data_IF_579517493670
#
_entry.id   IF_579517493670
#
_cell.length_a   1.000
_cell.length_b   1.000
_cell.length_c   1.000
_cell.angle_alpha   90.00
_cell.angle_beta   90.00
_cell.angle_gamma   90.00
#
_symmetry.space_group_name_H-M   'P 1'
#
loop_
_entity.id
_entity.type
_entity.pdbx_description
1 polymer ?
#
# COMPACT_ATOMS: atom_id res chain seq x y z
N UNK A 1 -8.83 5.36 -0.41
CA UNK A 1 -8.33 5.46 1.12
C UNK A 1 -7.31 6.18 0.66
N UNK A 2 -5.91 6.02 0.39
CA UNK A 2 -4.57 7.06 0.08
C UNK A 2 -4.71 8.66 -0.25
N UNK A 3 -6.15 9.32 -0.70
CA UNK A 3 -6.39 10.17 -1.27
C UNK A 3 -6.14 11.33 0.40
N UNK A 4 -7.16 10.49 1.32
CA UNK A 4 -6.93 11.08 2.72
C UNK A 4 -6.28 11.23 3.53
N UNK A 5 -4.88 10.57 3.37
CA UNK A 5 -3.20 10.83 3.91
C UNK A 5 -2.28 12.11 4.40
N UNK A 6 -2.80 12.84 5.83
CA UNK A 6 -2.16 13.56 5.85
C UNK A 6 -0.92 13.80 7.11
N UNK A 7 0.14 15.06 6.71
CA UNK A 7 0.91 14.93 8.33
C UNK A 7 1.60 13.54 7.83
N UNK A 8 2.15 12.78 7.06
CA UNK A 8 3.25 11.98 6.88
C UNK A 8 4.22 11.99 8.33
N UNK A 9 4.30 11.16 9.14
CA UNK A 9 5.59 10.81 10.07
C UNK A 9 6.82 11.22 9.01
N UNK A 10 7.74 11.58 9.42
CA UNK A 10 9.55 11.19 8.92
C UNK A 10 9.39 9.46 8.75
N UNK A 11 9.50 8.79 9.74
CA UNK A 11 9.62 7.38 10.02
C UNK A 11 8.89 6.82 9.16
N UNK A 12 7.42 6.93 8.69
CA UNK A 12 6.13 6.23 7.96
C UNK A 12 6.76 6.52 6.73
N UNK A 13 7.38 7.61 5.90
CA UNK A 13 7.74 8.00 4.58
C UNK A 13 8.85 6.63 4.53
N UNK A 14 9.90 7.05 5.02
CA UNK A 14 11.08 6.40 5.19
C UNK A 14 10.75 4.69 4.81
N UNK A 15 9.98 4.41 5.73
CA UNK A 15 10.01 3.07 5.83
C UNK A 15 9.14 2.41 4.24
N UNK A 16 7.92 2.94 4.30
CA UNK A 16 7.40 3.39 3.01
C UNK A 16 7.95 3.30 2.05
N UNK A 17 9.35 3.75 1.43
CA UNK A 17 9.89 4.37 0.51
C UNK A 17 10.75 2.99 0.55
N UNK A 18 11.43 2.52 1.82
CA UNK A 18 12.26 1.44 2.22
C UNK A 18 12.10 0.10 1.49
N UNK A 19 10.77 -0.14 2.15
CA UNK A 19 9.82 -0.97 1.53
C UNK A 19 9.42 -1.55 0.44
N UNK A 20 9.34 -0.32 -0.79
CA UNK A 20 9.46 -0.33 -1.74
C UNK A 20 10.83 -0.58 -1.99
N UNK A 21 11.70 -0.07 -2.26
CA UNK A 21 12.93 -0.10 -2.56
C UNK A 21 13.64 -1.96 -2.61
N UNK A 22 13.41 -2.19 -0.78
CA UNK A 22 13.50 -3.80 -0.92
C UNK A 22 12.81 -4.66 -1.92
N UNK A 23 11.55 -4.77 -1.98
CA UNK A 23 10.04 -5.02 -2.78
C UNK A 23 11.26 -5.29 -4.19
N UNK A 24 11.48 -3.86 -4.86
CA UNK A 24 11.51 -3.88 -6.12
C UNK A 24 13.19 -4.64 -6.04
N UNK A 25 13.84 -4.48 -5.46
CA UNK A 25 15.92 -5.35 -5.57
C UNK A 25 15.30 -6.53 -5.46
N UNK A 26 14.63 -7.27 -4.81
CA UNK A 26 13.38 -9.03 -4.80
C UNK A 26 12.68 -9.23 -6.00
N UNK A 27 12.17 -7.91 -6.82
CA UNK A 27 11.47 -8.56 -7.85
C UNK A 27 12.46 -8.44 -8.85
N UNK A 28 13.48 -7.80 -9.05
CA UNK A 28 14.63 -7.37 -9.73
C UNK A 28 15.26 -9.00 -9.50
N UNK A 29 15.61 -9.16 -9.07
CA UNK A 29 15.96 -10.84 -8.68
C UNK A 29 15.86 -12.13 -9.19
N UNK A 30 14.34 -12.18 -9.28
CA UNK A 30 13.35 -13.16 -9.58
C UNK A 30 13.31 -12.94 -10.89
N UNK A 31 12.82 -11.63 -11.49
CA UNK A 31 13.25 -11.36 -13.21
C UNK A 31 14.16 -12.15 -13.58
N UNK A 32 15.51 -12.26 -13.50
CA UNK A 32 16.92 -12.03 -13.81
C UNK A 32 16.48 -13.79 -13.72
N UNK A 33 15.96 -14.64 -13.20
CA UNK A 33 15.61 -16.08 -13.06
C UNK A 33 14.33 -16.24 -14.17
N UNK A 34 14.13 -17.42 -14.41
CA UNK A 34 12.94 -17.86 -14.89
C UNK A 34 12.12 -17.17 -14.28
N UNK A 35 10.67 -16.65 -14.83
CA UNK A 35 9.43 -16.08 -13.99
C UNK A 35 8.82 -17.25 -13.17
N UNK A 36 8.42 -17.20 -12.01
CA UNK A 36 7.97 -18.34 -11.03
C UNK A 36 6.25 -17.61 -10.74
N UNK A 37 5.99 -18.06 -10.26
CA UNK A 37 4.21 -17.40 -9.61
C UNK A 37 4.77 -15.82 -8.51
N UNK A 38 5.92 -16.59 -7.67
CA UNK A 38 6.17 -15.47 -6.83
C UNK A 38 6.56 -14.29 -7.34
N UNK A 39 7.12 -13.94 -9.08
CA UNK A 39 7.51 -13.01 -9.13
C UNK A 39 6.24 -12.07 -9.91
N UNK A 40 4.56 -12.99 -10.12
CA UNK A 40 3.65 -12.17 -10.23
C UNK A 40 3.63 -11.63 -8.94
N UNK A 41 3.30 -11.94 -7.97
CA UNK A 41 2.97 -11.98 -6.47
C UNK A 41 3.77 -10.82 -5.85
N UNK A 42 5.11 -10.64 -6.61
CA UNK A 42 5.85 -9.32 -5.99
C UNK A 42 5.95 -8.06 -6.89
N UNK A 43 5.49 -8.64 -7.85
CA UNK A 43 4.84 -7.18 -9.47
C UNK A 43 3.62 -6.60 -8.67
N UNK A 44 2.14 -7.36 -8.32
CA UNK A 44 0.94 -6.94 -8.25
C UNK A 44 1.10 -6.35 -6.88
N UNK A 45 2.20 -6.68 -5.73
CA UNK A 45 2.40 -6.08 -4.41
C UNK A 45 3.52 -4.63 -4.86
N UNK A 46 3.88 -4.80 -5.85
CA UNK A 46 4.77 -3.29 -6.17
C UNK A 46 3.93 -1.88 -7.05
N UNK A 47 3.11 -2.76 -7.45
CA UNK A 47 1.67 -1.63 -8.34
C UNK A 47 0.91 -0.91 -6.84
N UNK A 48 0.41 -1.95 -6.52
CA UNK A 48 -0.34 -1.39 -5.21
C UNK A 48 0.28 -0.41 -4.33
N UNK A 49 1.78 -0.93 -3.67
CA UNK A 49 2.68 0.10 -2.87
C UNK A 49 3.41 1.77 -3.78
N UNK A 50 3.30 1.30 -5.54
CA UNK A 50 3.58 2.34 -6.21
C UNK A 50 1.90 3.62 -6.46
N UNK A 51 1.27 2.79 -6.41
CA UNK A 51 -0.51 3.76 -6.70
C UNK A 51 -0.52 4.18 -5.33
N UNK A 52 -0.32 3.40 -4.39
CA UNK A 52 -0.73 4.20 -3.15
C UNK A 52 0.34 5.68 -3.19
N UNK A 53 1.37 5.38 -2.92
CA UNK A 53 2.34 6.74 -2.91
C UNK A 53 2.03 7.50 -4.14
N UNK A 54 1.47 7.36 -5.47
CA UNK A 54 1.38 8.56 -6.19
C UNK A 54 -0.07 9.28 -6.15
N UNK A 55 -0.81 7.99 -5.55
CA UNK A 55 -1.74 8.88 -4.95
C UNK A 55 -2.18 9.65 -3.80
N UNK A 56 -0.59 9.41 -3.02
CA UNK A 56 -0.29 10.45 -1.82
C UNK A 56 0.01 11.70 -2.08
N UNK A 57 1.42 11.75 -3.86
CA UNK A 57 1.73 12.70 -4.29
C UNK A 57 0.57 13.73 -5.34
N UNK A 58 -0.46 12.62 -5.39
CA UNK A 58 -1.39 13.16 -6.96
C UNK A 58 -2.51 14.36 -6.06
N UNK A 59 -2.90 13.72 -5.08
CA UNK A 59 -3.64 14.54 -3.83
C UNK A 59 -3.40 15.47 -3.21
N UNK A 60 -2.50 14.98 -2.27
CA UNK A 60 -1.79 15.52 -0.75
C UNK A 60 -1.07 15.71 -0.69
N UNK A 61 0.45 15.73 -1.55
CA UNK A 61 1.85 15.95 -1.82
C UNK A 61 1.76 17.26 -0.74
N UNK A 62 1.12 18.51 -0.33
CA UNK A 62 1.65 19.60 0.00
C UNK A 62 1.11 19.72 1.61
N UNK A 63 0.75 18.15 1.62
CA UNK A 63 0.89 17.99 3.49
C UNK A 63 1.93 17.01 4.13
N UNK A 64 2.04 15.95 2.43
CA UNK A 64 3.20 14.91 2.79
C UNK A 64 4.71 14.88 2.35
N UNK A 65 4.83 16.66 3.01
CA UNK A 65 6.31 17.14 2.44
C UNK A 65 7.87 16.03 3.08
N UNK A 66 7.60 15.15 3.72
CA UNK A 66 8.35 14.01 4.24
C UNK A 66 8.37 13.06 3.27
N UNK A 67 7.36 12.36 2.27
CA UNK A 67 7.20 11.84 2.11
C UNK A 67 8.50 11.96 0.24
N UNK A 68 8.12 13.14 -0.49
CA UNK A 68 8.60 13.64 -1.20
C UNK A 68 10.32 14.16 -0.44
N UNK A 69 10.56 14.72 0.75
CA UNK A 69 11.98 14.15 1.06
C UNK A 69 12.36 12.50 1.29
N UNK A 70 11.63 12.08 1.03
CA UNK A 70 12.43 10.56 1.50
C UNK A 70 12.48 9.45 -0.02
N UNK A 71 11.95 10.70 -0.97
CA UNK A 71 11.67 10.13 -2.47
C UNK A 71 12.96 10.73 -3.01
N UNK A 72 13.65 12.12 -2.22
CA UNK A 72 14.75 12.53 -3.06
C UNK A 72 15.64 11.83 -2.66
N UNK A 73 15.96 11.60 -1.33
CA UNK A 73 17.32 10.62 -1.26
C UNK A 73 16.94 9.02 -2.04
N UNK A 74 16.56 9.08 -2.22
CA UNK A 74 16.31 7.61 -3.20
C UNK A 74 15.71 8.21 -5.00
N UNK A 75 16.74 8.94 -5.59
CA UNK A 75 16.34 9.30 -7.01
C UNK A 75 15.66 8.18 -8.13
N UNK A 76 16.49 7.45 -7.74
CA UNK A 76 16.39 6.20 -8.97
C UNK A 76 15.58 5.30 -8.63
N UNK A 77 14.70 5.31 -7.96
CA UNK A 77 13.66 4.20 -6.90
C UNK A 77 12.33 3.74 -8.33
N UNK A 78 12.56 4.52 -9.43
CA UNK A 78 11.64 4.93 -10.54
C UNK A 78 12.40 4.09 -11.71
N UNK A 79 13.68 4.19 -11.26
CA UNK A 79 14.16 3.89 -12.85
C UNK A 79 13.97 2.21 -13.37
N UNK A 80 14.00 0.90 -12.67
CA UNK A 80 13.12 0.07 -13.11
C UNK A 80 12.20 -0.26 -14.00
N UNK A 81 11.43 1.00 -13.46
CA UNK A 81 9.85 0.11 -13.95
C UNK A 81 9.83 1.46 -15.16
N UNK A 82 10.55 2.34 -15.53
CA UNK A 82 10.20 3.07 -16.98
C UNK A 82 10.04 2.31 -18.12
N UNK A 83 10.41 1.02 -18.49
CA UNK A 83 9.96 -0.19 -19.45
C UNK A 83 8.99 -0.54 -18.91
N UNK A 84 8.31 -0.79 -18.08
CA UNK A 84 7.72 -1.75 -17.53
C UNK A 84 5.94 -1.59 -17.83
N UNK A 85 5.39 -2.45 -18.80
CA UNK A 85 3.54 -2.02 -19.17
C UNK A 85 2.82 -2.01 -18.29
N UNK A 86 2.98 -2.16 -16.89
CA UNK A 86 2.08 -1.83 -15.83
C UNK A 86 2.66 -0.51 -15.19
N UNK A 87 3.45 -0.39 -14.74
CA UNK A 87 4.44 0.43 -13.78
C UNK A 87 4.91 1.50 -14.21
N UNK A 88 5.05 1.89 -15.80
CA UNK A 88 5.95 3.09 -16.21
C UNK A 88 5.06 4.11 -15.96
N UNK A 89 3.73 4.07 -16.17
CA UNK A 89 2.54 5.73 -15.94
C UNK A 89 3.17 6.07 -14.50
N UNK A 90 3.32 5.55 -13.89
CA UNK A 90 3.01 6.08 -12.25
C UNK A 90 4.49 6.00 -11.74
N UNK A 91 5.15 5.35 -12.61
CA UNK A 91 6.96 5.69 -12.40
C UNK A 91 7.47 6.91 -13.28
N UNK A 92 6.52 7.31 -13.96
CA UNK A 92 6.63 8.81 -14.89
C UNK A 92 6.34 9.73 -13.58
N UNK A 93 5.27 9.47 -13.23
CA UNK A 93 4.61 10.45 -12.97
C UNK A 93 5.60 10.64 -10.73
N UNK A 94 5.95 9.70 -10.27
CA UNK A 94 6.92 9.69 -9.21
C UNK A 94 8.70 10.87 -9.99
N UNK A 95 9.20 10.01 -11.28
CA UNK A 95 10.02 10.64 -11.59
C UNK A 95 9.78 12.53 -12.19
N UNK A 96 8.74 13.00 -12.27
CA UNK A 96 8.58 14.29 -12.46
C UNK A 96 8.44 14.95 -10.80
N UNK A 97 7.29 14.20 -9.99
CA UNK A 97 7.67 14.75 -8.27
C UNK A 97 10.07 14.68 -8.25
N UNK A 98 10.06 13.88 -8.21
CA UNK A 98 11.78 13.75 -8.16
C UNK A 98 12.33 14.98 -8.82
N UNK A 99 12.40 14.79 -9.88
CA UNK A 99 13.03 15.72 -10.75
C UNK A 99 12.83 17.12 -10.13
N UNK A 100 11.67 17.30 -10.58
CA UNK A 100 11.02 19.17 -10.22
C UNK A 100 11.97 19.73 -8.75
N UNK A 101 11.62 18.83 -7.38
CA UNK A 101 12.09 18.87 -5.96
C UNK A 101 13.56 19.14 -6.13
N UNK A 102 14.47 18.19 -7.19
CA UNK A 102 15.69 17.70 -7.17
C UNK A 102 16.35 19.18 -7.69
N UNK A 103 15.81 19.68 -8.91
CA UNK A 103 16.22 20.90 -9.54
C UNK A 103 16.12 22.01 -8.32
N UNK A 104 14.94 22.17 -7.68
CA UNK A 104 14.97 23.16 -6.84
C UNK A 104 15.88 23.29 -5.43
N UNK A 105 16.30 21.78 -5.02
CA UNK A 105 17.44 21.36 -4.08
C UNK A 105 18.45 21.42 -4.60
N UNK A 106 19.09 21.82 -6.20
CA UNK A 106 20.09 22.48 -6.42
C UNK A 106 20.15 23.71 -6.43
N UNK A 107 19.27 24.09 -7.53
CA UNK A 107 19.42 25.64 -7.47
C UNK A 107 20.00 26.24 -5.72
N UNK A 108 19.35 25.87 -4.69
CA UNK A 108 19.45 26.16 -3.48
C UNK A 108 20.77 26.04 -2.93
N UNK A 109 21.74 25.64 -4.22
CA UNK A 109 23.39 25.49 -3.86
C UNK A 109 23.95 25.42 -2.38
N UNK A 110 23.08 24.44 -1.82
CA UNK A 110 23.75 24.03 -0.24
C UNK A 110 24.71 23.13 -0.68
N UNK A 111 25.63 23.30 0.05
CA UNK A 111 27.34 22.88 0.53
C UNK A 111 27.22 21.66 1.45
N UNK A 112 26.74 21.57 2.81
CA UNK A 112 26.08 20.43 3.41
C UNK A 112 24.84 20.69 3.63
N UNK A 113 23.72 20.31 3.15
CA UNK A 113 22.42 20.99 3.50
C UNK A 113 22.12 19.61 5.14
N UNK A 114 21.52 20.09 5.84
CA UNK A 114 20.68 19.40 7.16
C UNK A 114 19.77 19.39 6.53
N UNK A 115 19.11 18.21 7.01
CA UNK A 115 17.87 17.55 6.93
C UNK A 115 16.36 19.02 6.99
N UNK A 116 16.53 19.55 7.69
CA UNK A 116 15.68 20.63 8.06
C UNK A 116 15.78 21.62 6.97
N UNK A 117 16.60 22.10 6.57
CA UNK A 117 17.35 22.73 5.25
C UNK A 117 16.28 22.04 4.15
N UNK A 118 17.09 21.31 3.95
CA UNK A 118 15.94 20.78 2.98
C UNK A 118 14.77 20.22 2.63
N UNK A 119 14.42 20.36 3.54
CA UNK A 119 12.91 20.58 4.15
C UNK A 119 12.08 21.58 4.12
N UNK A 120 12.67 22.75 4.60
CA UNK A 120 12.46 24.17 4.37
C UNK A 120 12.70 24.44 2.95
N UNK A 121 13.15 24.04 1.80
CA UNK A 121 13.12 24.24 0.47
C UNK A 121 12.16 23.73 -0.23
N UNK A 122 12.09 22.34 0.26
CA UNK A 122 10.48 21.70 0.04
C UNK A 122 9.45 22.09 0.04
N UNK A 123 9.37 23.24 1.54
CA UNK A 123 8.27 23.08 1.70
C UNK A 123 7.81 24.66 0.68
N UNK A 124 8.97 25.63 0.45
CA UNK A 124 8.77 26.41 -0.51
C UNK A 124 8.38 26.48 -1.79
N UNK A 125 9.46 25.03 -2.27
CA UNK A 125 8.93 24.60 -4.10
C UNK A 125 7.57 24.14 -3.42
N UNK A 126 6.99 23.49 -2.39
CA UNK A 126 5.53 22.78 -2.63
C UNK A 126 4.41 23.43 -2.95
N UNK A 127 4.45 25.17 -2.29
CA UNK A 127 3.81 26.15 -3.33
C UNK A 127 3.41 26.50 -4.36
N UNK A 128 4.37 25.85 -5.52
CA UNK A 128 4.80 26.44 -6.56
C UNK A 128 4.34 25.25 -7.57
N UNK A 129 4.51 23.85 -6.97
CA UNK A 129 3.98 22.30 -7.66
C UNK A 129 2.57 22.47 -7.82
N UNK A 130 2.56 22.00 -9.32
CA UNK A 130 1.31 21.47 -9.67
C UNK A 130 1.33 20.21 -10.49
N UNK A 131 0.27 19.47 -9.73
CA UNK A 131 -0.24 17.59 -10.53
C UNK A 131 -1.06 17.86 -11.72
N UNK A 132 -0.98 18.77 -12.76
CA UNK A 132 -1.68 18.93 -13.95
C UNK A 132 -0.55 18.18 -15.00
N UNK A 133 0.37 18.53 -14.90
CA UNK A 133 1.08 17.30 -15.70
C UNK A 133 1.45 15.90 -15.30
N UNK A 134 0.80 15.64 -14.27
CA UNK A 134 0.81 14.24 -13.78
C UNK A 134 -0.34 13.71 -14.20
N UNK A 135 -0.52 12.22 -15.23
CA UNK A 135 -1.70 11.71 -15.29
C UNK A 135 -2.26 11.16 -13.91
N UNK A 136 -3.59 11.45 -14.06
CA UNK A 136 -4.51 11.01 -13.22
C UNK A 136 -4.67 9.56 -13.37
N UNK A 137 -4.25 8.56 -12.52
CA UNK A 137 -4.40 7.19 -12.33
C UNK A 137 -5.98 7.19 -11.76
N UNK A 138 -7.17 6.27 -12.06
CA UNK A 138 -8.09 5.64 -11.56
C UNK A 138 -7.67 5.42 -9.90
N UNK A 139 -8.63 5.25 -8.87
CA UNK A 139 -8.22 5.02 -7.73
C UNK A 139 -8.74 4.11 -7.65
N UNK A 140 -8.12 3.00 -6.51
CA UNK A 140 -7.95 1.41 -6.58
C UNK A 140 -9.40 1.57 -5.47
N UNK A 141 -10.25 0.59 -6.52
CA UNK A 141 -11.73 0.39 -5.54
C UNK A 141 -11.47 -0.78 -5.22
N UNK A 142 -11.67 -1.36 -3.86
CA UNK A 142 -12.03 -2.42 -3.82
C UNK A 142 -13.29 -2.38 -3.11
N UNK A 143 -13.47 -3.59 -4.39
CA UNK A 143 -15.16 -4.38 -4.01
C UNK A 143 -14.95 -5.58 -3.51
N UNK A 144 -16.00 -5.65 -2.17
CA UNK A 144 -15.90 -7.15 -2.39
C UNK A 144 -16.70 -7.72 -2.78
N UNK A 145 -16.38 -8.86 -3.58
CA UNK A 145 -17.17 -9.89 -4.05
C UNK A 145 -17.21 -10.88 -2.98
N UNK A 146 -18.38 -11.17 -2.66
CA UNK A 146 -19.25 -12.54 -2.32
C UNK A 146 -18.92 -13.43 -3.19
N UNK A 147 -18.59 -14.28 -2.64
CA UNK A 147 -18.70 -15.71 -3.31
C UNK A 147 -19.72 -16.54 -3.56
N UNK A 148 -20.28 -16.72 -4.02
CA UNK A 148 -21.44 -17.15 -4.77
C UNK A 148 -22.21 -18.29 -3.47
N UNK A 149 -21.41 -19.30 -2.94
CA UNK A 149 -21.83 -19.97 -1.63
C UNK A 149 -21.38 -19.46 -0.48
N UNK A 150 -21.01 -18.64 -0.32
CA UNK A 150 -20.21 -17.76 0.90
C UNK A 150 -21.17 -18.32 1.89
N UNK A 151 -22.51 -18.11 1.92
CA UNK A 151 -23.74 -18.20 2.51
C UNK A 151 -23.50 -19.85 3.16
N UNK A 152 -22.63 -21.41 2.93
CA UNK A 152 -22.17 -22.65 3.02
C UNK A 152 -21.51 -22.42 4.49
N UNK A 153 -21.02 -20.73 4.37
CA UNK A 153 -19.76 -20.95 5.84
C UNK A 153 -20.84 -20.01 7.12
N UNK A 154 -21.45 -18.78 6.39
CA UNK A 154 -21.92 -17.58 7.15
C UNK A 154 -22.88 -18.46 7.75
N UNK A 155 -23.95 -19.16 7.26
CA UNK A 155 -25.19 -19.26 7.74
C UNK A 155 -24.73 -20.28 8.79
N UNK A 156 -23.85 -21.54 8.70
CA UNK A 156 -23.85 -22.06 10.15
C UNK A 156 -23.13 -21.68 11.08
N UNK A 157 -22.24 -20.69 10.66
CA UNK A 157 -21.50 -19.93 11.76
C UNK A 157 -22.37 -18.64 12.47
N UNK A 158 -22.98 -17.99 11.99
CA UNK A 158 -24.20 -17.19 12.41
C UNK A 158 -25.26 -17.80 13.87
N UNK A 159 -25.51 -18.86 12.86
CA UNK A 159 -26.41 -19.97 14.07
C UNK A 159 -25.76 -20.51 15.04
N UNK A 160 -24.44 -21.09 14.95
CA UNK A 160 -23.27 -21.43 16.23
C UNK A 160 -23.48 -20.16 17.18
N UNK A 161 -23.28 -19.12 16.56
CA UNK A 161 -22.75 -17.81 17.74
C UNK A 161 -24.25 -17.10 18.29
N UNK A 162 -25.18 -17.19 17.56
CA UNK A 162 -26.91 -17.03 18.17
C UNK A 162 -26.83 -18.22 19.36
N UNK A 163 -26.54 -19.73 19.17
CA UNK A 163 -26.62 -20.40 20.44
C UNK A 163 -25.96 -20.12 21.13
N UNK A 164 -24.30 -19.78 21.04
CA UNK A 164 -23.61 -19.53 22.16
C UNK A 164 -23.59 -18.31 22.70
N UNK A 165 -23.86 -17.31 22.34
CA UNK A 165 -24.51 -16.33 22.93
C UNK A 165 -26.00 -15.99 23.62
N UNK A 166 -26.68 -16.71 23.80
CA UNK A 166 -27.64 -17.23 24.28
C UNK A 166 -28.38 -15.80 24.67
N UNK A 167 -29.81 -15.38 24.31
CA UNK A 167 -30.72 -14.20 24.69
C UNK A 167 -31.94 -14.98 24.72
N UNK A 168 -32.32 -16.18 23.64
CA UNK A 168 -32.92 -17.14 23.46
C UNK A 168 -33.66 -18.12 24.16
N UNK A 169 -34.11 -19.17 24.60
CA UNK A 169 -34.29 -20.49 25.13
C UNK A 169 -34.38 -21.32 23.59
N UNK A 170 -33.37 -22.31 23.65
CA UNK A 170 -33.74 -23.84 22.85
C UNK A 170 -32.91 -24.77 22.91
N UNK A 171 -34.12 -25.75 22.97
CA UNK A 171 -34.37 -27.45 23.10
C UNK A 171 -33.15 -27.75 22.26
N UNK A 172 -32.61 -28.41 23.32
CA UNK A 172 -31.48 -29.18 23.10
C UNK A 172 -31.46 -30.30 22.39
N UNK A 173 -32.55 -31.34 22.20
CA UNK A 173 -32.63 -32.34 21.27
C UNK A 173 -32.99 -31.68 19.81
N UNK A 174 -33.64 -30.54 19.35
CA UNK A 174 -33.56 -29.62 18.47
C UNK A 174 -33.10 -29.21 17.11
N UNK A 175 -31.70 -28.71 18.46
CA UNK A 175 -30.53 -28.39 17.88
C UNK A 175 -29.17 -28.75 17.70
N UNK A 176 -29.17 -29.95 17.85
CA UNK A 176 -28.02 -31.27 17.32
C UNK A 176 -27.53 -30.99 15.94
N UNK A 177 -29.08 -30.85 15.10
CA UNK A 177 -28.15 -30.43 13.92
C UNK A 177 -26.93 -28.99 13.43
N UNK A 178 -27.09 -28.63 14.62
CA UNK A 178 -25.67 -27.35 15.09
C UNK A 178 -24.76 -27.93 15.25
N UNK A 179 -24.83 -28.83 16.26
CA UNK A 179 -23.50 -29.49 16.67
C UNK A 179 -22.35 -29.83 15.90
N UNK A 180 -22.86 -29.90 15.00
CA UNK A 180 -21.81 -30.61 13.80
C UNK A 180 -20.90 -29.23 12.83
N UNK A 181 -21.96 -28.22 13.00
CA UNK A 181 -20.99 -26.32 12.90
C UNK A 181 -20.35 -25.83 13.72
N UNK A 182 -20.38 -26.54 15.30
CA UNK A 182 -19.55 -26.46 16.64
C UNK A 182 -18.12 -26.76 16.15
N UNK A 183 -17.99 -28.30 15.35
CA UNK A 183 -17.12 -28.49 15.45
C UNK A 183 -15.70 -28.00 13.78
N UNK A 184 -16.67 -27.51 12.65
CA UNK A 184 -16.03 -26.95 11.42
C UNK A 184 -15.44 -25.33 11.68
N UNK A 185 -15.19 -25.19 13.41
CA UNK A 185 -15.15 -23.42 13.83
C UNK A 185 -14.24 -23.79 14.59
N UNK A 186 -13.59 -24.92 15.14
CA UNK A 186 -12.54 -24.96 16.07
C UNK A 186 -10.82 -24.68 15.77
N UNK A 187 -10.32 -23.55 15.48
CA UNK A 187 -9.18 -23.35 16.03
C UNK A 187 -8.39 -24.76 16.05
N UNK A 188 -7.60 -25.69 14.67
CA UNK A 188 -6.33 -26.15 15.42
C UNK A 188 -5.80 -26.22 16.71
N UNK A 189 -6.25 -26.90 17.65
CA UNK A 189 -5.12 -26.69 18.57
C UNK A 189 -3.73 -26.48 18.54
N UNK A 190 -3.12 -25.08 18.79
CA UNK A 190 -2.22 -25.05 18.70
C UNK A 190 -1.24 -25.82 20.04
N UNK A 191 -0.48 -26.58 19.40
CA UNK A 191 0.47 -27.61 20.60
C UNK A 191 1.28 -26.62 21.02
N UNK A 192 1.06 -26.59 22.80
CA UNK A 192 1.51 -25.65 23.35
C UNK A 192 2.40 -27.13 23.77
N UNK A 193 3.95 -26.92 23.02
CA UNK A 193 5.00 -26.97 23.80
C UNK A 193 6.61 -25.93 24.32
#
# INVERSE_FOLDING_TARGET
>A
MSSTVLDMHAYTAQRMISLFELLTKRYLKLTEKEPSEDTIVYEDVLMFMLEIINSILFHRLKHNLQLVYALLLKREISTPFQSHPRLTETAKNLDQVISYFSTRVSEANLKAPSSSEVLTIIEEASRTWSNQKMKSIPDLKFQYEEESDAYEFFIPYVWALLLRKNFIYWSEEKCRVLDSCVFMNEEPETPTT
#
